data_IF_070347796698
#
_entry.id   IF_070347796698
#
_cell.length_a   1.000
_cell.length_b   1.000
_cell.length_c   1.000
_cell.angle_alpha   90.00
_cell.angle_beta   90.00
_cell.angle_gamma   90.00
#
_symmetry.space_group_name_H-M   'P 1'
#
loop_
_entity.id
_entity.type
_entity.pdbx_description
1 polymer ?
#
# COMPACT_ATOMS: atom_id res chain seq x y z
N UNK A 1 0.69 0.17 -12.98
CA UNK A 1 1.20 0.77 -11.59
C UNK A 1 0.27 0.89 -10.55
N UNK A 2 0.07 0.76 -9.25
CA UNK A 2 -1.00 1.48 -8.62
C UNK A 2 -0.29 2.55 -7.82
N UNK A 3 0.01 4.35 -8.05
CA UNK A 3 0.61 4.88 -7.83
C UNK A 3 0.00 5.34 -5.99
N UNK A 4 -1.26 4.52 -5.68
CA UNK A 4 -1.62 4.90 -3.94
C UNK A 4 -0.88 3.64 -3.17
N UNK A 5 -0.73 3.12 -3.76
CA UNK A 5 0.48 1.50 -3.20
C UNK A 5 1.67 2.32 -2.84
N UNK A 6 2.27 3.11 -4.20
CA UNK A 6 4.06 3.68 -4.43
C UNK A 6 3.94 4.81 -3.45
N UNK A 7 3.15 5.78 -3.88
CA UNK A 7 3.60 6.82 -3.32
C UNK A 7 2.52 7.63 -2.04
N UNK A 8 1.65 7.09 -2.17
CA UNK A 8 0.76 7.54 -1.15
C UNK A 8 1.20 6.81 0.64
N UNK A 9 0.16 7.42 1.89
CA UNK A 9 0.31 7.07 2.78
C UNK A 9 -0.97 7.55 3.98
N UNK A 10 -1.65 6.56 4.38
CA UNK A 10 -2.51 7.62 5.54
C UNK A 10 -1.94 7.43 6.83
N UNK A 11 -1.74 8.56 7.53
CA UNK A 11 -1.16 8.16 9.14
C UNK A 11 -1.61 8.16 10.20
N UNK A 12 -2.08 7.33 10.83
CA UNK A 12 -2.95 7.19 12.12
C UNK A 12 -2.28 7.50 13.43
N UNK A 13 -2.44 9.13 13.48
CA UNK A 13 -1.13 9.63 14.66
C UNK A 13 -1.43 9.51 16.07
N UNK A 14 -2.66 8.80 16.31
CA UNK A 14 -2.75 8.37 17.63
C UNK A 14 -2.29 7.26 17.93
N UNK A 15 -2.56 6.09 17.16
CA UNK A 15 -2.03 5.03 17.37
C UNK A 15 -0.93 4.88 17.22
N UNK A 16 -0.35 5.24 15.48
CA UNK A 16 0.85 4.66 14.93
C UNK A 16 0.59 4.09 13.97
N UNK A 17 -0.58 3.49 13.36
CA UNK A 17 -1.11 2.95 12.57
C UNK A 17 -0.58 3.53 11.16
N UNK A 18 -0.53 2.73 9.99
CA UNK A 18 -0.54 3.25 8.65
C UNK A 18 -1.22 2.08 7.28
N UNK A 19 -1.41 2.81 6.72
CA UNK A 19 -1.81 2.26 5.19
C UNK A 19 -1.19 2.75 3.57
N UNK A 20 -1.58 2.42 2.75
CA UNK A 20 -1.16 3.06 1.67
C UNK A 20 -2.27 3.77 0.73
N UNK A 21 -3.61 2.66 1.22
CA UNK A 21 -4.80 3.38 0.31
C UNK A 21 -6.15 2.60 1.49
N UNK A 22 -7.16 3.01 1.45
CA UNK A 22 -8.41 2.41 1.81
C UNK A 22 -8.71 1.11 1.84
N UNK A 23 -8.02 0.32 1.10
CA UNK A 23 -8.41 -1.29 0.80
C UNK A 23 -7.78 -2.30 1.79
N UNK A 24 -6.20 -2.19 1.52
CA UNK A 24 -5.84 -2.93 2.84
C UNK A 24 -5.87 -2.36 4.47
N UNK A 25 -5.45 -3.69 5.08
CA UNK A 25 -5.50 -3.46 6.25
C UNK A 25 -4.81 -2.40 6.54
N UNK A 26 -5.14 -1.66 7.71
CA UNK A 26 -3.69 -1.03 8.43
C UNK A 26 -3.05 -1.49 8.94
N UNK A 27 -2.05 -1.51 9.41
CA UNK A 27 -0.88 -2.01 9.99
C UNK A 27 -0.18 -0.94 10.92
N UNK A 28 0.91 -1.70 12.02
CA UNK A 28 1.25 -0.53 12.90
C UNK A 28 2.90 -0.60 12.48
N UNK A 29 3.33 0.68 12.77
CA UNK A 29 4.87 1.24 12.39
C UNK A 29 5.93 0.88 12.76
N UNK A 30 6.90 0.21 12.81
CA UNK A 30 7.91 -0.03 13.72
C UNK A 30 8.58 1.29 14.29
N UNK A 31 8.86 1.45 15.69
CA UNK A 31 9.09 2.35 16.29
C UNK A 31 10.92 2.82 16.53
N UNK A 32 11.27 1.31 15.99
CA UNK A 32 12.52 0.53 16.16
C UNK A 32 13.21 1.04 14.62
N UNK A 33 12.50 0.81 13.48
CA UNK A 33 12.69 1.10 11.96
C UNK A 33 13.34 2.50 12.06
N UNK A 34 11.89 3.42 12.36
CA UNK A 34 12.12 5.07 12.33
C UNK A 34 13.12 4.92 12.87
N UNK A 35 13.77 5.32 14.28
CA UNK A 35 14.70 5.43 14.51
C UNK A 35 16.07 5.38 13.79
N UNK A 36 15.93 3.93 12.92
CA UNK A 36 17.50 3.63 12.18
C UNK A 36 16.75 4.51 10.91
N UNK A 37 15.93 4.51 10.46
CA UNK A 37 15.13 5.00 8.91
C UNK A 37 14.35 6.03 9.23
N UNK A 38 14.24 6.78 9.19
CA UNK A 38 13.00 8.13 9.09
C UNK A 38 11.50 7.70 8.02
N UNK A 39 12.75 7.26 6.89
CA UNK A 39 11.85 6.91 5.97
C UNK A 39 10.80 5.56 6.12
N UNK A 40 11.08 4.88 6.95
CA UNK A 40 10.32 3.72 7.61
C UNK A 40 8.93 4.15 7.97
N UNK A 41 8.57 5.67 8.16
CA UNK A 41 7.31 5.94 8.70
C UNK A 41 6.19 5.84 6.97
N UNK A 42 7.02 5.77 5.31
CA UNK A 42 6.00 5.64 4.66
C UNK A 42 6.65 3.94 4.03
N UNK A 43 7.52 4.00 4.08
CA UNK A 43 8.36 1.96 3.98
C UNK A 43 8.47 1.01 5.11
N UNK A 44 7.92 1.24 5.76
CA UNK A 44 7.91 -0.14 6.57
C UNK A 44 8.09 -1.30 5.98
N UNK A 45 8.58 -2.07 6.46
CA UNK A 45 9.08 -3.58 5.89
C UNK A 45 7.61 -4.08 5.27
N UNK A 46 6.80 -4.30 6.10
CA UNK A 46 5.57 -4.73 5.48
C UNK A 46 5.18 -3.68 3.91
N UNK A 47 5.16 -2.69 3.99
CA UNK A 47 4.77 -1.85 2.74
C UNK A 47 5.65 -2.73 1.76
N UNK A 48 6.60 -2.75 2.08
CA UNK A 48 7.90 -3.22 1.02
C UNK A 48 8.40 -4.48 0.61
N UNK A 49 7.69 -5.45 1.35
CA UNK A 49 7.41 -6.98 0.76
C UNK A 49 6.06 -6.81 0.02
N UNK A 50 5.00 -6.18 0.29
CA UNK A 50 3.87 -6.04 -0.32
C UNK A 50 4.36 -5.71 -1.99
N UNK A 51 4.90 -4.62 -2.36
CA UNK A 51 5.31 -3.97 -3.66
C UNK A 51 6.46 -5.04 -4.10
N UNK A 52 7.22 -5.64 -3.40
CA UNK A 52 8.27 -6.61 -4.38
C UNK A 52 7.30 -7.66 -5.01
N UNK A 53 6.30 -7.91 -3.78
CA UNK A 53 5.48 -9.34 -5.12
C UNK A 53 4.94 -8.68 -6.15
N UNK A 54 4.55 -7.14 -6.12
CA UNK A 54 3.89 -6.56 -7.46
C UNK A 54 5.09 -6.68 -8.24
N UNK A 55 5.93 -6.41 -7.68
CA UNK A 55 7.60 -6.03 -9.04
C UNK A 55 8.04 -7.71 -9.07
N UNK A 56 7.74 -8.76 -8.57
CA UNK A 56 7.92 -9.88 -9.03
C UNK A 56 7.02 -10.70 -9.82
N UNK A 57 5.43 -9.71 -10.24
CA UNK A 57 4.27 -10.60 -10.92
C UNK A 57 2.89 -10.74 -10.15
N UNK A 58 3.52 -10.97 -8.75
CA UNK A 58 2.50 -11.77 -7.64
C UNK A 58 1.30 -10.44 -7.39
N UNK A 59 -0.12 -10.89 -7.15
CA UNK A 59 -1.12 -9.98 -6.65
C UNK A 59 -0.79 -10.51 -5.14
N UNK A 60 -0.25 -9.26 -4.20
CA UNK A 60 -0.48 -9.44 -2.81
C UNK A 60 -1.96 -9.48 -2.69
N UNK A 61 -2.07 -10.04 -1.35
CA UNK A 61 -3.79 -10.60 -0.98
C UNK A 61 -4.26 -9.65 -0.86
N UNK A 62 -3.63 -8.41 0.22
CA UNK A 62 -4.22 -6.88 0.35
C UNK A 62 -4.65 -6.29 -0.48
N UNK A 63 -4.12 -6.42 -1.85
CA UNK A 63 -4.87 -5.51 -3.01
C UNK A 63 -6.76 -6.89 -2.89
N UNK A 64 -6.67 -7.67 -2.86
CA UNK A 64 -8.01 -8.60 -3.52
C UNK A 64 -8.87 -7.53 -4.10
N UNK A 65 -9.40 -6.73 -3.50
CA UNK A 65 -10.64 -5.86 -3.98
C UNK A 65 -10.54 -5.61 -5.21
N UNK A 66 -8.71 -4.88 -5.44
CA UNK A 66 -8.69 -4.17 -7.04
C UNK A 66 -8.65 -5.38 -7.82
N UNK A 67 -8.15 -6.70 -7.12
CA UNK A 67 -7.72 -7.80 -7.90
C UNK A 67 -9.86 -8.49 -8.63
N UNK A 68 -10.04 -8.22 -7.76
CA UNK A 68 -11.43 -8.71 -7.91
C UNK A 68 -12.06 -8.36 -8.76
N UNK A 69 -11.91 -7.01 -8.95
CA UNK A 69 -13.28 -5.85 -10.05
C UNK A 69 -11.70 -5.89 -11.45
N UNK A 70 -10.78 -6.18 -11.66
CA UNK A 70 -9.94 -6.45 -12.72
C UNK A 70 -10.18 -7.86 -13.04
N UNK A 71 -10.20 -8.66 -12.65
CA UNK A 71 -10.75 -10.22 -12.68
C UNK A 71 -12.36 -10.49 -13.36
N UNK A 72 -13.24 -9.49 -13.18
CA UNK A 72 -14.08 -9.12 -13.19
C UNK A 72 -14.37 -8.65 -15.05
N UNK A 73 -13.37 -8.19 -15.10
CA UNK A 73 -12.67 -7.03 -16.48
C UNK A 73 -13.44 -5.87 -16.32
N UNK A 74 -13.31 -5.38 -14.80
CA UNK A 74 -13.66 -3.90 -14.92
C UNK A 74 -12.58 -3.06 -14.41
N UNK A 75 -12.63 -1.50 -14.54
CA UNK A 75 -11.43 -0.96 -14.08
C UNK A 75 -11.28 -0.33 -12.44
N UNK A 76 -10.05 -0.99 -11.46
CA UNK A 76 -10.28 -0.92 -10.25
C UNK A 76 -9.72 0.17 -9.91
N UNK A 77 -9.82 0.83 -8.41
CA UNK A 77 -9.70 2.05 -8.39
C UNK A 77 -8.11 2.49 -8.24
N UNK A 78 -6.88 1.00 -8.23
CA UNK A 78 -5.66 2.03 -8.39
C UNK A 78 -5.15 2.34 -9.91
N UNK A 79 -6.26 2.13 -10.92
CA UNK A 79 -6.02 2.80 -12.17
C UNK A 79 -6.63 4.15 -11.97
N UNK A 80 -7.82 4.18 -11.10
CA UNK A 80 -8.68 5.52 -11.45
C UNK A 80 -7.66 6.24 -10.19
N UNK A 81 -7.12 5.93 -9.24
CA UNK A 81 -6.36 7.05 -8.63
C UNK A 81 -4.78 6.79 -9.15
N UNK A 82 -4.68 6.14 -9.92
CA UNK A 82 -3.20 6.25 -11.03
C UNK A 82 -3.50 7.41 -11.98
N UNK A 83 -4.86 7.68 -12.32
CA UNK A 83 -5.03 8.45 -13.62
C UNK A 83 -5.50 9.96 -13.36
N UNK A 84 -5.96 10.57 -11.85
CA UNK A 84 -6.11 11.71 -11.76
C UNK A 84 -4.94 12.31 -11.68
N UNK A 85 -4.89 13.49 -12.42
CA UNK A 85 -3.61 14.27 -12.65
C UNK A 85 -3.40 15.34 -11.23
#
# INVERSE_FOLDING_TARGET
>A
MCLAKWKQVSLHLSTGWNNSCYHPPIHRISVDDIAKNPAALHNTTHKKQQRKLMLEGERPSECSYCWAIEDAGNLSDRHYRSGEP
#
